data_IF_188628465509
#
_entry.id   IF_188628465509
#
_cell.length_a   1.000
_cell.length_b   1.000
_cell.length_c   1.000
_cell.angle_alpha   90.00
_cell.angle_beta   90.00
_cell.angle_gamma   90.00
#
_symmetry.space_group_name_H-M   'P 1'
#
loop_
_entity.id
_entity.type
_entity.pdbx_description
1 polymer ?
#
# COMPACT_ATOMS: atom_id res chain seq x y z
N UNK A 1 -1.74 -51.98 50.76
CA UNK A 1 -1.44 -50.46 50.48
C UNK A 1 -0.42 -49.99 49.86
N UNK A 2 0.82 -50.99 49.98
CA UNK A 2 2.32 -50.63 49.41
C UNK A 2 2.38 -50.85 47.65
N UNK A 3 1.75 -51.58 47.19
CA UNK A 3 1.47 -52.24 45.73
C UNK A 3 0.57 -51.19 44.95
N UNK A 4 -0.61 -50.78 45.54
CA UNK A 4 -1.36 -49.40 45.20
C UNK A 4 -0.43 -48.25 45.21
N UNK A 5 0.45 -47.95 45.92
CA UNK A 5 1.17 -46.75 45.44
C UNK A 5 2.40 -47.16 45.16
N UNK A 6 2.85 -48.14 44.81
CA UNK A 6 3.86 -48.65 43.95
C UNK A 6 3.27 -48.27 42.32
N UNK A 7 2.20 -48.69 42.11
CA UNK A 7 1.22 -48.24 40.51
C UNK A 7 0.51 -47.44 40.32
N UNK A 8 0.38 -46.36 41.75
CA UNK A 8 -0.13 -45.05 41.22
C UNK A 8 1.16 -44.53 41.14
N UNK A 9 2.36 -44.52 41.25
CA UNK A 9 3.99 -43.63 41.46
C UNK A 9 4.48 -44.19 39.91
N UNK A 10 4.05 -45.14 39.48
CA UNK A 10 5.16 -45.10 38.24
C UNK A 10 3.65 -44.48 37.18
N UNK A 11 2.26 -44.85 37.09
CA UNK A 11 1.37 -44.21 36.43
C UNK A 11 1.76 -42.36 36.34
N UNK A 12 2.21 -42.13 37.73
CA UNK A 12 2.21 -40.52 37.85
C UNK A 12 3.86 -40.39 36.81
N UNK A 13 4.75 -41.05 37.09
CA UNK A 13 6.34 -41.04 36.14
C UNK A 13 5.77 -41.12 34.82
N UNK A 14 4.91 -42.15 34.11
CA UNK A 14 4.89 -42.19 32.87
C UNK A 14 4.14 -41.28 32.49
N UNK A 15 3.16 -40.20 33.11
CA UNK A 15 2.35 -39.69 32.89
C UNK A 15 3.26 -38.00 32.72
N UNK A 16 4.22 -37.98 33.55
CA UNK A 16 5.21 -37.15 33.37
C UNK A 16 6.23 -37.04 32.13
N UNK A 17 6.79 -38.02 31.70
CA UNK A 17 7.30 -38.34 30.90
C UNK A 17 6.82 -38.13 29.50
N UNK A 18 5.54 -38.77 29.39
CA UNK A 18 4.49 -38.20 28.11
C UNK A 18 4.40 -36.65 28.02
N UNK A 19 4.03 -36.17 29.15
CA UNK A 19 3.64 -34.76 29.45
C UNK A 19 5.47 -33.78 28.87
N UNK A 20 6.50 -34.22 29.05
CA UNK A 20 7.63 -34.00 28.77
C UNK A 20 7.84 -34.42 27.55
N UNK A 21 7.77 -35.48 27.08
CA UNK A 21 8.14 -35.86 25.68
C UNK A 21 7.36 -35.06 24.37
N UNK A 22 6.24 -34.83 24.88
CA UNK A 22 5.34 -33.90 23.77
C UNK A 22 5.29 -32.83 23.80
N UNK A 23 5.77 -31.65 25.46
CA UNK A 23 6.71 -30.33 25.25
C UNK A 23 8.05 -30.52 24.57
N UNK A 24 8.51 -30.93 24.63
CA UNK A 24 9.83 -31.47 23.68
C UNK A 24 9.24 -31.68 22.12
N UNK A 25 8.46 -32.32 21.87
CA UNK A 25 8.01 -32.48 20.46
C UNK A 25 7.68 -31.25 19.68
N UNK A 26 6.62 -30.93 20.54
CA UNK A 26 6.12 -29.24 20.30
C UNK A 26 7.01 -28.00 20.11
N UNK A 27 7.97 -28.06 20.83
CA UNK A 27 9.30 -27.11 20.92
C UNK A 27 10.59 -27.48 19.76
N UNK A 28 10.67 -28.45 19.34
CA UNK A 28 11.52 -29.54 18.12
C UNK A 28 10.82 -28.69 16.86
N UNK A 29 9.05 -29.09 17.01
CA UNK A 29 8.05 -28.62 15.74
C UNK A 29 8.37 -27.09 15.34
N UNK A 30 8.52 -26.40 16.47
CA UNK A 30 8.47 -24.74 16.83
C UNK A 30 10.09 -24.77 15.91
N UNK A 31 11.03 -25.00 16.69
CA UNK A 31 12.11 -24.36 16.07
C UNK A 31 12.56 -25.02 14.34
N UNK A 32 12.25 -26.10 14.60
CA UNK A 32 12.06 -26.90 12.64
C UNK A 32 11.57 -25.38 11.86
N UNK A 33 10.04 -24.91 12.23
CA UNK A 33 9.34 -24.82 11.51
C UNK A 33 10.38 -22.98 10.99
N UNK A 34 10.57 -22.46 12.43
CA UNK A 34 11.16 -21.61 12.01
C UNK A 34 12.56 -21.17 11.39
N UNK A 35 13.28 -22.26 11.44
CA UNK A 35 14.85 -22.37 10.71
C UNK A 35 14.48 -22.79 9.44
N UNK A 36 13.33 -23.49 9.47
CA UNK A 36 13.47 -23.65 7.94
C UNK A 36 12.50 -22.92 6.84
N UNK A 37 12.09 -22.23 7.82
CA UNK A 37 11.29 -20.82 7.16
C UNK A 37 12.61 -19.55 6.35
N UNK A 38 13.70 -19.81 7.25
CA UNK A 38 14.90 -18.68 7.13
C UNK A 38 15.55 -19.57 6.00
N UNK A 39 16.13 -20.28 6.16
CA UNK A 39 16.80 -20.89 5.36
C UNK A 39 16.28 -20.93 3.84
N UNK A 40 14.22 -21.15 3.90
CA UNK A 40 13.76 -21.31 2.63
C UNK A 40 13.87 -19.41 2.35
N UNK A 41 13.82 -18.48 2.44
CA UNK A 41 13.63 -16.96 2.88
C UNK A 41 15.05 -17.03 2.13
N UNK A 42 16.33 -17.44 2.74
CA UNK A 42 18.01 -16.86 2.34
C UNK A 42 18.10 -17.42 0.85
N UNK A 43 17.72 -18.58 0.72
CA UNK A 43 17.64 -19.18 -0.73
C UNK A 43 16.57 -18.29 -1.54
N UNK A 44 15.36 -18.11 -1.09
CA UNK A 44 14.71 -16.97 -2.47
C UNK A 44 15.29 -15.93 -2.74
N UNK A 45 15.74 -15.55 -1.71
CA UNK A 45 16.54 -14.21 -2.12
C UNK A 45 18.10 -14.54 -3.07
N UNK A 46 18.23 -15.39 -2.72
CA UNK A 46 19.32 -16.07 -3.68
C UNK A 46 19.44 -16.14 -4.67
N UNK A 47 18.06 -16.96 -5.31
CA UNK A 47 17.50 -17.04 -7.03
C UNK A 47 16.97 -16.00 -7.23
N UNK A 48 16.51 -15.18 -6.66
CA UNK A 48 16.18 -13.87 -7.23
C UNK A 48 17.11 -12.60 -7.43
N UNK A 49 18.22 -12.77 -6.37
CA UNK A 49 19.71 -12.13 -7.31
C UNK A 49 20.46 -12.64 -8.05
N UNK A 50 20.06 -14.34 -8.04
CA UNK A 50 20.81 -15.08 -9.36
C UNK A 50 19.91 -14.41 -10.70
N UNK A 51 18.73 -14.35 -10.82
CA UNK A 51 17.98 -14.46 -12.32
C UNK A 51 17.88 -12.64 -12.17
N UNK A 52 18.67 -11.78 -11.38
CA UNK A 52 17.89 -10.08 -11.67
C UNK A 52 16.54 -9.95 -11.57
N UNK A 53 16.35 -11.09 -10.89
CA UNK A 53 14.44 -10.92 -11.05
C UNK A 53 13.48 -9.83 -10.00
N UNK A 54 12.48 -9.84 -10.16
CA UNK A 54 11.69 -8.68 -9.40
C UNK A 54 11.80 -9.13 -8.10
N UNK A 55 11.31 -7.67 -7.24
CA UNK A 55 11.05 -7.54 -6.11
C UNK A 55 10.20 -8.78 -5.37
N UNK A 56 9.69 -9.41 -4.34
CA UNK A 56 8.66 -9.94 -3.70
C UNK A 56 7.36 -9.27 -4.04
N UNK A 57 6.64 -10.09 -4.73
CA UNK A 57 4.86 -9.69 -5.37
C UNK A 57 4.91 -8.72 -6.73
N UNK A 58 6.12 -8.19 -6.81
CA UNK A 58 6.27 -7.68 -8.45
C UNK A 58 5.71 -8.75 -9.45
N UNK A 59 5.91 -9.87 -9.69
CA UNK A 59 5.23 -11.16 -10.34
C UNK A 59 5.14 -12.11 -9.76
N UNK A 60 3.49 -12.84 -9.77
CA UNK A 60 3.47 -13.35 -8.89
C UNK A 60 3.73 -14.72 -9.78
N UNK A 61 3.81 -15.11 -11.31
CA UNK A 61 4.67 -16.37 -11.42
C UNK A 61 5.81 -16.41 -11.48
N UNK A 62 6.67 -15.85 -10.97
CA UNK A 62 8.23 -15.23 -11.03
C UNK A 62 7.98 -15.89 -9.49
N UNK A 63 7.14 -15.28 -8.38
CA UNK A 63 7.20 -15.58 -7.12
C UNK A 63 7.01 -17.25 -6.98
N UNK A 64 6.28 -17.57 -7.14
CA UNK A 64 5.54 -18.84 -7.24
C UNK A 64 6.79 -19.85 -7.99
N UNK A 65 7.50 -19.59 -9.21
CA UNK A 65 8.62 -20.39 -9.53
C UNK A 65 9.49 -20.40 -8.80
N UNK A 66 9.91 -19.26 -8.12
CA UNK A 66 11.14 -19.20 -7.41
C UNK A 66 10.82 -19.87 -5.81
N UNK A 67 9.50 -19.78 -5.33
CA UNK A 67 9.06 -20.98 -4.05
C UNK A 67 9.10 -22.24 -4.59
N UNK A 68 8.64 -23.07 -5.58
CA UNK A 68 8.67 -24.15 -6.34
C UNK A 68 10.29 -24.78 -6.37
N UNK A 69 11.18 -23.94 -6.74
CA UNK A 69 12.99 -24.01 -7.07
C UNK A 69 13.09 -24.29 -5.87
N UNK A 70 13.03 -23.04 -5.10
CA UNK A 70 13.65 -23.31 -3.36
C UNK A 70 13.08 -24.52 -2.29
N UNK A 71 11.78 -24.80 -2.57
CA UNK A 71 11.26 -25.95 -1.98
C UNK A 71 12.11 -27.30 -2.49
N UNK A 72 12.16 -27.53 -4.07
CA UNK A 72 12.75 -28.38 -4.14
C UNK A 72 14.50 -28.80 -3.97
N UNK A 73 15.13 -27.68 -3.78
CA UNK A 73 16.28 -27.69 -3.20
C UNK A 73 16.19 -27.98 -1.96
N UNK A 74 15.32 -27.61 -0.81
CA UNK A 74 15.07 -28.02 0.15
C UNK A 74 14.30 -29.42 0.58
N UNK A 75 14.20 -30.29 0.02
CA UNK A 75 13.35 -31.44 -0.14
C UNK A 75 11.95 -31.20 0.62
N UNK A 76 11.13 -29.58 0.49
CA UNK A 76 9.67 -29.30 0.45
C UNK A 76 8.79 -29.97 -0.12
N UNK A 77 7.95 -30.92 0.27
CA UNK A 77 6.88 -31.44 -0.84
C UNK A 77 6.26 -29.97 -1.26
N UNK A 78 6.26 -30.11 -2.91
CA UNK A 78 5.13 -28.78 -3.39
C UNK A 78 3.78 -29.42 -3.44
N UNK A 79 3.19 -28.58 -3.43
CA UNK A 79 1.65 -28.82 -3.14
C UNK A 79 1.38 -29.19 -5.23
N UNK A 80 0.49 -30.25 -5.57
CA UNK A 80 0.10 -30.59 -6.69
C UNK A 80 -0.45 -29.60 -7.53
N UNK A 81 -1.03 -28.58 -6.89
CA UNK A 81 -1.67 -27.75 -7.88
C UNK A 81 -0.60 -26.95 -9.03
N UNK A 82 0.63 -26.56 -7.70
CA UNK A 82 1.37 -25.74 -8.13
C UNK A 82 2.37 -25.55 -9.03
N UNK A 83 2.59 -27.25 -9.79
CA UNK A 83 3.86 -27.72 -10.54
C UNK A 83 2.92 -27.31 -11.82
N UNK A 84 1.88 -27.32 -12.01
CA UNK A 84 0.96 -27.60 -13.14
C UNK A 84 1.38 -26.70 -14.01
N UNK A 85 1.34 -25.08 -13.83
CA UNK A 85 1.71 -24.00 -14.81
C UNK A 85 2.69 -23.61 -15.12
N UNK A 86 4.21 -24.84 -14.70
CA UNK A 86 5.65 -23.63 -15.04
C UNK A 86 6.16 -25.13 -15.71
N UNK A 87 7.23 -24.89 -16.83
CA UNK A 87 7.67 -26.23 -17.63
C UNK A 87 8.61 -26.58 -16.54
N UNK A 88 8.87 -28.49 -16.05
CA UNK A 88 9.69 -28.67 -15.15
C UNK A 88 11.16 -28.38 -16.22
N UNK A 89 11.29 -28.39 -17.36
CA UNK A 89 12.97 -27.84 -17.37
C UNK A 89 13.43 -26.77 -17.28
N UNK A 90 12.36 -25.73 -17.26
CA UNK A 90 12.91 -24.74 -16.61
C UNK A 90 13.22 -25.08 -14.88
N UNK A 91 12.29 -25.13 -14.27
CA UNK A 91 12.86 -25.62 -12.65
C UNK A 91 13.93 -26.51 -12.60
N UNK A 92 13.98 -27.58 -13.96
CA UNK A 92 15.42 -28.12 -13.39
C UNK A 92 17.25 -27.69 -14.19
N UNK A 93 16.51 -26.82 -15.30
CA UNK A 93 17.98 -25.98 -15.31
C UNK A 93 18.55 -25.21 -14.20
N UNK A 94 17.26 -24.57 -13.42
CA UNK A 94 17.25 -23.42 -12.84
C UNK A 94 17.72 -24.09 -11.30
N UNK A 95 17.45 -25.09 -11.11
CA UNK A 95 18.05 -25.93 -9.78
C UNK A 95 19.22 -26.12 -9.91
N UNK A 96 19.49 -27.15 -11.24
CA UNK A 96 21.04 -27.49 -11.71
C UNK A 96 22.31 -26.25 -11.77
N UNK A 97 21.52 -25.09 -12.39
CA UNK A 97 22.58 -24.05 -12.20
C UNK A 97 23.00 -23.61 -11.30
N UNK A 98 21.97 -23.52 -10.11
CA UNK A 98 21.88 -22.76 -9.06
C UNK A 98 22.61 -23.67 -7.78
N UNK A 99 22.62 -24.62 -7.98
CA UNK A 99 23.35 -26.22 -7.09
C UNK A 99 24.66 -26.14 -7.10
N UNK A 100 25.42 -25.55 -8.15
CA UNK A 100 26.64 -25.16 -8.20
C UNK A 100 27.37 -24.15 -6.66
N UNK A 101 26.54 -23.50 -6.37
CA UNK A 101 26.32 -22.04 -5.53
C UNK A 101 26.84 -22.34 -4.02
N UNK A 102 27.96 -21.79 -3.74
CA UNK A 102 28.89 -22.20 -2.70
C UNK A 102 27.85 -21.78 -1.44
N UNK A 103 27.17 -20.77 -1.38
CA UNK A 103 26.44 -20.24 -0.27
C UNK A 103 25.15 -21.30 -0.22
N UNK A 104 24.53 -21.40 -1.45
CA UNK A 104 23.56 -22.45 -1.44
C UNK A 104 23.57 -23.92 -1.22
N UNK A 105 24.82 -24.50 -1.38
CA UNK A 105 25.08 -25.49 -0.39
C UNK A 105 25.32 -25.34 0.91
N UNK A 106 25.71 -24.44 1.88
CA UNK A 106 25.66 -23.99 3.10
C UNK A 106 24.23 -24.10 3.45
N UNK A 107 23.15 -23.61 2.48
CA UNK A 107 21.71 -23.63 2.71
C UNK A 107 20.87 -25.13 3.31
N UNK A 108 21.69 -26.21 2.04
CA UNK A 108 21.04 -27.02 2.03
C UNK A 108 21.58 -27.89 3.06
N UNK A 109 23.02 -27.53 3.27
CA UNK A 109 23.95 -28.19 4.59
C UNK A 109 23.18 -27.71 5.99
N UNK A 110 22.94 -26.66 5.98
CA UNK A 110 21.68 -26.76 7.39
C UNK A 110 20.51 -27.54 7.06
N UNK A 111 19.90 -27.68 5.97
CA UNK A 111 18.55 -28.17 5.98
C UNK A 111 18.49 -29.99 6.53
N UNK A 112 19.88 -29.95 6.03
CA UNK A 112 20.30 -31.77 6.75
C UNK A 112 20.59 -31.73 7.61
N UNK A 113 21.45 -30.83 8.31
CA UNK A 113 21.59 -30.39 10.15
C UNK A 113 20.52 -30.16 10.82
N UNK A 114 19.61 -29.84 10.11
CA UNK A 114 18.38 -29.58 10.90
C UNK A 114 17.05 -31.09 10.88
N UNK A 115 16.85 -31.47 9.84
CA UNK A 115 16.35 -32.46 9.83
C UNK A 115 17.04 -33.35 10.64
N UNK A 116 18.66 -33.64 10.81
CA UNK A 116 19.11 -34.48 11.68
C UNK A 116 19.33 -33.95 13.26
N UNK A 117 19.00 -33.07 13.65
CA UNK A 117 18.13 -32.82 15.15
C UNK A 117 17.11 -33.23 15.33
N UNK A 118 16.39 -33.14 14.14
CA UNK A 118 14.77 -33.08 14.23
C UNK A 118 14.74 -35.06 14.51
N UNK A 119 15.35 -35.58 14.16
CA UNK A 119 15.59 -36.97 14.18
C UNK A 119 15.76 -37.50 15.57
N UNK A 120 16.96 -36.94 15.86
CA UNK A 120 17.44 -36.91 17.12
C UNK A 120 16.67 -36.80 18.21
N UNK A 121 15.89 -35.90 18.26
CA UNK A 121 14.73 -35.44 19.25
C UNK A 121 13.86 -36.82 18.94
N UNK A 122 13.24 -37.17 17.86
CA UNK A 122 12.25 -38.58 17.64
C UNK A 122 12.41 -39.51 18.11
N UNK A 123 13.72 -40.04 17.91
CA UNK A 123 14.71 -41.13 18.44
C UNK A 123 14.89 -41.04 20.16
N UNK A 124 15.00 -40.02 20.38
CA UNK A 124 15.11 -40.18 21.75
C UNK A 124 13.98 -39.87 22.49
N UNK A 125 12.77 -39.61 22.52
CA UNK A 125 11.47 -38.68 22.89
C UNK A 125 10.34 -39.54 22.54
N UNK A 126 10.01 -40.45 21.11
CA UNK A 126 9.14 -41.27 20.44
C UNK A 126 9.15 -42.79 21.38
N UNK A 127 8.36 -43.13 22.35
CA UNK A 127 8.51 -44.13 22.74
C UNK A 127 8.71 -45.75 21.88
N UNK A 128 8.21 -45.39 20.95
CA UNK A 128 8.43 -46.46 19.53
C UNK A 128 10.38 -46.75 19.43
N UNK A 129 10.54 -47.70 19.84
CA UNK A 129 12.05 -47.97 19.29
C UNK A 129 12.30 -48.12 17.79
N UNK A 130 12.02 -47.40 16.85
CA UNK A 130 11.75 -46.68 15.95
C UNK A 130 13.37 -46.58 15.44
N UNK A 131 14.11 -47.53 15.24
CA UNK A 131 15.61 -47.43 14.71
C UNK A 131 15.96 -47.06 13.24
N UNK A 132 14.53 -46.43 12.48
CA UNK A 132 14.82 -45.43 11.26
C UNK A 132 15.24 -44.01 11.90
N UNK A 133 14.85 -43.76 12.71
CA UNK A 133 15.27 -42.20 12.67
C UNK A 133 16.77 -42.27 13.16
N UNK A 134 17.12 -43.28 13.95
CA UNK A 134 18.67 -43.07 14.27
C UNK A 134 19.50 -43.06 12.29
N UNK A 135 18.98 -44.23 12.13
CA UNK A 135 19.62 -44.36 10.34
C UNK A 135 19.41 -43.18 9.40
N UNK A 136 17.79 -42.42 9.68
CA UNK A 136 17.79 -41.21 8.93
C UNK A 136 18.50 -40.17 9.61
N UNK A 137 19.17 -40.13 10.74
CA UNK A 137 19.73 -39.02 11.56
C UNK A 137 21.48 -39.48 11.11
N UNK A 138 21.80 -40.18 10.55
CA UNK A 138 23.03 -40.77 10.70
C UNK A 138 23.21 -39.92 8.89
N UNK A 139 22.05 -40.41 7.65
CA UNK A 139 22.11 -40.14 6.57
C UNK A 139 22.01 -38.13 6.45
N UNK A 140 21.26 -37.72 7.44
CA UNK A 140 21.01 -36.62 7.09
C UNK A 140 22.53 -35.38 7.72
N UNK A 141 23.05 -36.58 8.19
CA UNK A 141 24.72 -35.84 9.07
C UNK A 141 25.64 -36.28 7.42
N UNK A 142 25.66 -37.21 7.25
CA UNK A 142 26.47 -37.54 6.11
C UNK A 142 26.36 -36.43 4.53
N UNK A 143 24.70 -36.29 4.42
CA UNK A 143 24.59 -35.43 3.37
C UNK A 143 24.69 -34.19 3.56
N UNK A 144 24.63 -33.46 5.13
CA UNK A 144 25.17 -32.10 5.50
C UNK A 144 26.72 -32.24 5.13
N UNK A 145 27.67 -32.96 5.62
CA UNK A 145 29.18 -32.73 5.47
C UNK A 145 29.44 -32.76 3.60
N UNK A 146 28.51 -33.55 2.94
CA UNK A 146 28.58 -33.54 1.32
C UNK A 146 28.38 -32.09 0.80
N UNK A 147 27.45 -31.58 1.43
CA UNK A 147 27.12 -29.69 1.13
C UNK A 147 27.84 -28.85 1.69
N UNK A 148 28.76 -29.17 3.05
CA UNK A 148 29.11 -28.14 3.52
C UNK A 148 29.48 -28.45 5.29
N UNK A 149 29.87 -27.56 6.23
CA UNK A 149 30.49 -27.64 7.70
C UNK A 149 29.38 -28.44 8.50
N UNK A 150 30.52 -28.83 8.94
CA UNK A 150 28.85 -29.47 10.28
C UNK A 150 29.20 -28.84 11.41
N UNK A 151 28.16 -27.88 11.95
CA UNK A 151 28.05 -26.98 13.12
C UNK A 151 27.70 -27.59 14.55
N UNK A 152 26.84 -28.27 14.45
CA UNK A 152 25.99 -29.42 15.42
C UNK A 152 26.72 -30.56 16.15
N UNK A 153 26.87 -30.41 17.23
CA UNK A 153 27.85 -31.71 17.83
C UNK A 153 26.84 -32.94 17.37
N UNK A 154 27.18 -33.78 17.45
CA UNK A 154 27.07 -35.16 16.17
C UNK A 154 26.37 -35.92 17.43
N UNK A 155 26.84 -36.05 18.89
CA UNK A 155 26.35 -36.73 19.67
C UNK A 155 25.31 -36.01 20.49
N UNK A 156 25.43 -34.99 20.73
CA UNK A 156 23.83 -33.81 21.02
C UNK A 156 23.58 -32.38 20.32
N UNK A 157 23.23 -32.37 19.52
CA UNK A 157 22.77 -31.68 18.12
C UNK A 157 21.33 -30.61 18.84
N UNK A 158 21.72 -29.17 18.43
CA UNK A 158 20.76 -28.46 19.30
C UNK A 158 20.45 -27.34 18.95
N UNK A 159 19.23 -27.19 18.86
CA UNK A 159 18.35 -25.65 17.66
C UNK A 159 19.12 -24.62 17.63
N UNK A 160 20.13 -23.94 18.75
CA UNK A 160 20.72 -22.81 19.41
C UNK A 160 21.75 -22.63 18.07
N UNK A 161 22.36 -23.94 17.94
CA UNK A 161 23.95 -23.29 16.73
C UNK A 161 23.03 -22.77 15.34
N UNK A 162 22.18 -23.73 15.30
CA UNK A 162 21.64 -23.89 13.90
C UNK A 162 20.54 -22.30 13.65
N UNK A 163 20.12 -21.95 15.01
CA UNK A 163 19.38 -20.82 14.64
C UNK A 163 20.23 -19.49 14.76
N UNK A 164 21.53 -19.51 14.96
CA UNK A 164 21.62 -18.58 14.79
C UNK A 164 22.92 -18.20 13.70
N UNK A 165 23.57 -19.47 13.12
CA UNK A 165 23.34 -19.57 11.90
C UNK A 165 23.20 -19.17 10.57
N UNK A 166 21.74 -20.03 10.65
CA UNK A 166 20.29 -19.37 9.73
C UNK A 166 20.09 -17.93 9.63
N UNK A 167 20.54 -17.23 10.91
CA UNK A 167 19.97 -16.24 10.89
C UNK A 167 21.22 -15.19 10.18
N UNK A 168 22.31 -15.82 10.70
CA UNK A 168 23.10 -14.53 9.87
C UNK A 168 23.52 -15.05 8.11
N UNK A 169 23.39 -16.07 7.59
CA UNK A 169 22.84 -16.26 6.43
C UNK A 169 21.38 -15.48 5.98
N UNK A 170 20.72 -15.57 6.51
CA UNK A 170 19.56 -14.58 6.19
C UNK A 170 19.70 -13.29 6.01
N UNK A 171 20.18 -12.47 7.22
CA UNK A 171 20.75 -11.30 7.26
C UNK A 171 21.80 -10.63 6.30
N UNK A 172 22.64 -11.62 5.89
CA UNK A 172 23.46 -11.37 4.76
C UNK A 172 22.88 -11.38 3.47
N UNK A 173 22.08 -12.42 3.17
CA UNK A 173 21.52 -12.90 1.72
C UNK A 173 20.61 -11.65 1.61
N UNK A 174 19.58 -10.96 2.39
CA UNK A 174 19.43 -9.89 2.68
C UNK A 174 19.49 -8.50 2.37
N UNK A 175 20.47 -8.30 3.23
CA UNK A 175 21.30 -7.45 2.52
C UNK A 175 21.67 -7.12 1.61
N UNK A 176 22.71 -7.86 0.86
CA UNK A 176 23.05 -8.25 -0.62
C UNK A 176 21.47 -8.17 -1.54
N UNK A 177 20.05 -8.63 -1.22
CA UNK A 177 19.06 -8.67 -2.16
C UNK A 177 18.54 -6.84 -2.08
N UNK A 178 18.65 -6.75 -0.92
CA UNK A 178 18.00 -4.99 -1.04
C UNK A 178 19.71 -4.17 -1.51
N UNK A 179 21.04 -4.25 -1.18
CA UNK A 179 21.94 -3.47 -1.94
C UNK A 179 21.45 -3.55 -3.90
N UNK A 180 21.25 -4.69 -4.17
CA UNK A 180 21.26 -5.18 -5.71
C UNK A 180 19.66 -4.79 -6.28
N UNK A 181 18.80 -4.13 -5.51
CA UNK A 181 17.80 -3.88 -5.99
C UNK A 181 17.89 -2.12 -5.49
N UNK A 182 18.57 -1.89 -4.57
CA UNK A 182 18.75 -0.42 -4.82
C UNK A 182 18.81 0.33 -5.69
N UNK A 183 19.26 0.18 -6.96
CA UNK A 183 19.86 0.75 -8.19
C UNK A 183 18.35 0.61 -9.16
N UNK A 184 17.35 -0.21 -8.43
CA UNK A 184 16.44 -0.14 -9.28
C UNK A 184 15.27 0.77 -8.87
N UNK A 185 15.49 1.42 -7.57
CA UNK A 185 14.22 2.40 -7.33
C UNK A 185 15.07 3.23 -8.10
N UNK A 186 16.35 3.79 -8.58
CA UNK A 186 16.69 4.76 -9.65
C UNK A 186 16.66 4.90 -10.43
N UNK A 187 16.05 3.35 -11.12
CA UNK A 187 15.58 3.18 -12.42
C UNK A 187 13.70 4.05 -12.75
N UNK A 188 12.78 3.80 -11.61
CA UNK A 188 11.84 4.50 -11.17
C UNK A 188 11.68 6.05 -11.32
N UNK A 189 12.63 6.68 -10.72
CA UNK A 189 12.90 7.71 -10.61
C UNK A 189 13.51 8.51 -11.40
N UNK A 190 14.65 7.98 -12.46
CA UNK A 190 14.77 8.44 -13.74
C UNK A 190 13.98 8.52 -15.01
N UNK A 191 13.24 7.49 -14.93
CA UNK A 191 12.09 6.96 -15.62
C UNK A 191 10.47 8.40 -15.14
N UNK A 192 10.55 8.48 -13.56
CA UNK A 192 9.35 9.80 -13.19
C UNK A 192 10.15 11.05 -13.52
N UNK A 193 11.67 11.37 -13.45
CA UNK A 193 12.34 12.51 -13.63
C UNK A 193 11.89 12.89 -15.70
N UNK A 194 12.54 11.65 -16.35
CA UNK A 194 12.72 11.75 -17.86
C UNK A 194 11.26 12.19 -18.33
N UNK A 195 10.16 12.06 -17.76
CA UNK A 195 8.63 12.24 -18.18
C UNK A 195 8.05 13.04 -16.83
N UNK A 196 9.40 14.52 -15.84
CA UNK A 196 8.21 15.04 -15.48
C UNK A 196 7.52 16.01 -15.93
N UNK A 197 8.04 16.40 -17.03
CA UNK A 197 7.08 17.20 -17.66
C UNK A 197 5.73 16.89 -18.50
N UNK A 198 5.61 15.66 -18.75
CA UNK A 198 4.77 15.01 -19.39
C UNK A 198 3.46 14.83 -17.76
N UNK A 199 3.93 14.49 -16.34
CA UNK A 199 2.85 14.90 -15.53
C UNK A 199 2.91 15.89 -15.10
N UNK A 200 3.66 17.16 -15.38
CA UNK A 200 3.28 18.69 -14.87
C UNK A 200 2.39 19.11 -15.30
N UNK A 201 2.40 18.60 -16.80
CA UNK A 201 1.37 18.83 -17.83
C UNK A 201 -0.02 18.50 -17.50
N UNK A 202 -0.16 17.07 -16.99
CA UNK A 202 -1.40 16.54 -16.74
C UNK A 202 -1.45 17.29 -15.41
N UNK A 203 -0.96 17.40 -14.49
CA UNK A 203 -1.29 17.91 -13.46
C UNK A 203 -1.70 19.32 -13.57
N UNK A 204 -1.08 20.38 -14.19
CA UNK A 204 -1.53 21.56 -14.74
C UNK A 204 -3.29 21.77 -15.60
N UNK A 205 -3.48 20.91 -16.01
CA UNK A 205 -4.50 20.17 -17.16
C UNK A 205 -5.74 20.27 -15.68
N UNK A 206 -5.14 19.21 -15.18
CA UNK A 206 -6.24 18.93 -14.21
C UNK A 206 -6.70 20.25 -13.44
N UNK A 207 -5.35 20.96 -12.86
CA UNK A 207 -5.82 21.92 -12.22
C UNK A 207 -6.90 22.70 -12.54
N UNK A 208 -6.20 23.09 -13.75
CA UNK A 208 -6.86 24.39 -14.17
C UNK A 208 -8.59 23.59 -14.86
N UNK A 209 -8.99 22.37 -14.92
CA UNK A 209 -9.96 21.96 -14.87
C UNK A 209 -10.96 22.29 -13.61
N UNK A 210 -10.41 21.78 -12.44
CA UNK A 210 -10.92 21.55 -11.23
C UNK A 210 -11.22 23.35 -10.73
N UNK A 211 -10.17 24.12 -11.02
CA UNK A 211 -10.74 25.97 -10.67
C UNK A 211 -11.43 26.03 -11.60
N UNK A 212 -11.64 25.76 -13.22
CA UNK A 212 -13.10 26.39 -13.46
C UNK A 212 -14.50 25.87 -13.05
N UNK A 213 -14.02 24.62 -12.38
CA UNK A 213 -15.22 23.94 -11.53
C UNK A 213 -15.86 24.53 -10.54
N UNK A 214 -14.44 24.97 -9.94
CA UNK A 214 -15.01 25.82 -8.65
C UNK A 214 -15.23 27.18 -8.78
N UNK A 215 -14.63 28.03 -9.79
CA UNK A 215 -15.27 29.31 -10.29
C UNK A 215 -17.34 28.88 -10.75
N UNK A 216 -17.11 27.95 -11.43
CA UNK A 216 -18.48 27.59 -11.56
C UNK A 216 -19.46 27.67 -10.71
N UNK A 217 -18.95 26.69 -9.44
CA UNK A 217 -19.64 26.38 -8.15
C UNK A 217 -19.89 27.83 -7.75
N UNK A 218 -19.21 29.20 -7.33
CA UNK A 218 -18.93 30.00 -6.70
C UNK A 218 -19.86 31.00 -7.91
N UNK A 219 -19.89 31.21 -8.71
CA UNK A 219 -20.89 31.96 -9.39
C UNK A 219 -22.70 31.11 -9.48
N UNK A 220 -22.49 30.01 -9.80
CA UNK A 220 -23.62 29.46 -9.53
C UNK A 220 -24.56 29.60 -8.18
N UNK A 221 -23.61 29.96 -7.34
CA UNK A 221 -24.28 30.23 -6.03
C UNK A 221 -24.87 31.22 -5.52
N UNK A 222 -25.08 32.56 -6.69
CA UNK A 222 -25.61 33.79 -7.07
C UNK A 222 -26.18 33.84 -8.12
N UNK A 223 -27.14 32.61 -8.54
CA UNK A 223 -27.61 32.32 -9.84
C UNK A 223 -27.04 33.48 -11.15
N UNK A 224 -26.09 33.26 -11.01
CA UNK A 224 -25.36 34.23 -12.39
C UNK A 224 -24.74 32.80 -13.52
N UNK A 225 -25.29 32.81 -14.67
CA UNK A 225 -24.62 32.36 -15.60
C UNK A 225 -23.50 32.79 -15.84
N UNK A 226 -22.30 31.96 -15.51
CA UNK A 226 -21.17 32.12 -15.65
C UNK A 226 -20.49 32.87 -17.12
N UNK A 227 -21.65 32.94 -18.28
CA UNK A 227 -21.59 33.89 -19.83
C UNK A 227 -21.79 35.63 -19.66
N UNK A 228 -22.36 35.73 -18.79
CA UNK A 228 -22.45 36.94 -18.33
C UNK A 228 -21.31 37.68 -17.49
N UNK A 229 -20.42 36.61 -17.23
CA UNK A 229 -19.36 37.26 -16.23
C UNK A 229 -17.93 37.16 -17.55
N UNK A 230 -17.15 38.12 -17.45
CA UNK A 230 -16.24 38.06 -18.91
C UNK A 230 -15.13 37.39 -18.46
N UNK A 231 -15.11 36.14 -18.42
CA UNK A 231 -14.01 35.58 -17.27
C UNK A 231 -12.47 35.27 -18.19
N UNK A 232 -11.56 35.42 -17.87
CA UNK A 232 -10.56 35.43 -18.16
C UNK A 232 -9.31 33.81 -18.40
N UNK A 233 -8.52 33.51 -18.81
CA UNK A 233 -7.50 32.26 -18.35
C UNK A 233 -6.82 32.88 -17.25
N UNK A 234 -6.89 33.94 -17.77
CA UNK A 234 -5.85 35.06 -16.28
C UNK A 234 -6.51 34.28 -15.14
N UNK A 235 -7.90 34.80 -14.64
CA UNK A 235 -8.93 34.09 -13.87
C UNK A 235 -8.61 33.17 -13.14
N UNK A 236 -8.73 32.17 -14.34
CA UNK A 236 -8.70 30.71 -13.65
C UNK A 236 -7.41 30.47 -12.86
N UNK A 237 -6.35 30.94 -13.45
CA UNK A 237 -4.65 30.54 -13.03
C UNK A 237 -4.69 31.44 -11.56
N UNK A 238 -5.26 32.45 -11.40
CA UNK A 238 -4.93 33.19 -10.12
C UNK A 238 -6.19 32.48 -9.07
N UNK A 239 -7.23 31.89 -9.06
CA UNK A 239 -8.03 30.88 -8.70
C UNK A 239 -7.17 29.71 -8.49
N UNK A 240 -6.32 29.22 -9.21
CA UNK A 240 -5.99 27.99 -9.35
C UNK A 240 -4.35 27.83 -8.22
N UNK A 241 -3.75 29.30 -8.60
CA UNK A 241 -2.57 29.07 -7.29
C UNK A 241 -3.56 29.29 -5.77
N UNK A 242 -4.64 29.48 -5.44
CA UNK A 242 -5.52 28.89 -4.08
C UNK A 242 -5.94 27.84 -3.80
N UNK A 243 -5.51 26.92 -4.15
CA UNK A 243 -5.41 25.37 -4.72
C UNK A 243 -4.19 24.84 -4.18
N UNK A 244 -3.33 25.46 -4.59
CA UNK A 244 -1.81 24.80 -4.70
C UNK A 244 -1.46 23.90 -3.56
N UNK A 245 -1.59 24.88 -2.68
CA UNK A 245 -1.13 24.78 -0.80
C UNK A 245 -2.31 23.38 -0.39
N UNK A 246 -3.40 23.52 -0.89
CA UNK A 246 -3.96 22.09 -0.28
C UNK A 246 -3.26 21.28 -0.64
N UNK A 247 -3.70 21.45 -2.08
CA UNK A 247 -3.23 19.84 -3.06
C UNK A 247 -2.31 19.40 -2.85
N UNK A 248 -0.89 20.51 -2.30
CA UNK A 248 0.16 20.00 -1.49
C UNK A 248 0.28 19.21 -0.84
N UNK A 249 -0.98 19.48 0.23
CA UNK A 249 -0.96 19.09 1.58
C UNK A 249 -1.23 17.98 1.49
N UNK A 250 -2.67 17.77 0.75
CA UNK A 250 -3.69 16.49 -0.13
C UNK A 250 -2.21 15.51 -0.56
N UNK A 251 -1.67 15.92 -1.40
CA UNK A 251 -0.79 14.90 -2.10
C UNK A 251 0.22 14.23 -1.02
N UNK A 252 0.80 15.25 0.04
CA UNK A 252 1.60 14.84 0.86
C UNK A 252 0.69 13.81 2.12
N UNK A 253 -0.01 13.94 2.56
CA UNK A 253 -1.13 12.96 3.62
C UNK A 253 -1.01 12.05 2.88
N UNK A 254 -1.79 11.66 1.47
CA UNK A 254 -1.57 10.52 0.58
C UNK A 254 -0.65 9.61 0.26
N UNK A 255 0.71 10.39 0.46
CA UNK A 255 1.89 9.37 0.12
C UNK A 255 2.24 9.09 1.46
N UNK A 256 2.51 10.08 2.61
CA UNK A 256 2.46 9.87 4.11
C UNK A 256 1.51 8.61 4.45
N UNK A 257 0.46 8.55 4.51
CA UNK A 257 -0.38 7.25 4.31
C UNK A 257 0.04 5.95 3.67
N UNK A 258 0.39 6.20 2.55
CA UNK A 258 0.51 4.85 1.49
C UNK A 258 1.85 4.75 1.69
N UNK A 259 2.66 5.31 2.78
CA UNK A 259 4.64 4.76 2.96
C UNK A 259 3.86 3.83 4.31
N UNK A 260 2.94 4.50 5.03
CA UNK A 260 2.65 3.96 6.67
C UNK A 260 1.93 2.48 6.19
N UNK A 261 0.96 2.54 5.44
CA UNK A 261 0.35 1.71 4.71
C UNK A 261 0.93 0.28 4.37
N UNK A 262 1.97 0.58 3.54
CA UNK A 262 3.28 -0.40 2.84
C UNK A 262 4.08 -0.99 3.83
N UNK A 263 4.29 0.07 5.01
CA UNK A 263 5.17 -0.29 5.86
C UNK A 263 4.38 -1.42 6.83
N UNK A 264 2.82 -1.08 7.21
CA UNK A 264 2.15 -2.03 8.00
C UNK A 264 1.84 -3.28 7.28
N UNK A 265 1.79 -3.07 6.12
CA UNK A 265 2.10 -4.44 5.09
C UNK A 265 2.68 -4.85 4.63
N UNK A 266 4.21 -4.68 4.98
CA UNK A 266 5.26 -5.60 4.78
C UNK A 266 5.62 -5.19 3.62
N UNK A 267 5.37 -4.83 2.57
CA UNK A 267 5.31 -4.48 1.16
C UNK A 267 4.48 -5.51 0.39
N UNK A 268 3.46 -6.26 0.85
CA UNK A 268 2.52 -6.95 0.30
C UNK A 268 1.73 -6.58 -0.75
N UNK A 269 1.36 -6.92 -1.60
CA UNK A 269 0.27 -6.21 -2.76
C UNK A 269 -1.37 -6.26 -2.19
N UNK A 270 -1.97 -5.50 -2.28
CA UNK A 270 -3.42 -6.23 -1.39
C UNK A 270 -3.95 -7.34 -1.95
N UNK A 271 -3.81 -7.65 -3.38
CA UNK A 271 -3.90 -9.11 -3.69
C UNK A 271 -3.25 -10.50 -3.12
N UNK A 272 -1.99 -10.32 -2.68
CA UNK A 272 -1.41 -11.10 -1.96
C UNK A 272 -1.75 -10.85 -0.53
N UNK A 273 -2.15 -9.74 0.10
CA UNK A 273 -3.02 -10.27 1.09
C UNK A 273 -4.27 -10.73 1.21
N UNK A 274 -5.20 -10.54 0.49
CA UNK A 274 -6.26 -11.13 0.32
C UNK A 274 -6.41 -12.85 0.05
N UNK A 275 -5.02 -13.38 -0.48
CA UNK A 275 -4.83 -14.72 -0.73
C UNK A 275 -4.28 -15.45 1.14
N UNK A 276 -3.74 -14.29 1.42
CA UNK A 276 -2.93 -14.85 3.01
C UNK A 276 -3.62 -14.32 4.30
N UNK A 277 -4.55 -13.85 4.25
CA UNK A 277 -5.12 -12.75 5.06
C UNK A 277 -7.01 -14.00 5.25
N UNK A 278 -6.92 -14.27 6.67
CA UNK A 278 -7.84 -14.90 7.55
C UNK A 278 -9.32 -14.43 7.44
N UNK A 279 -9.18 -13.36 7.13
CA UNK A 279 -10.34 -11.95 7.43
C UNK A 279 -10.39 -11.03 5.95
N UNK A 280 -11.32 -11.73 5.36
CA UNK A 280 -11.80 -11.26 3.49
C UNK A 280 -12.06 -9.88 3.43
N UNK A 281 -12.64 -9.74 4.57
CA UNK A 281 -13.31 -8.53 4.67
C UNK A 281 -12.55 -7.11 4.74
N UNK A 282 -11.36 -7.01 5.98
CA UNK A 282 -10.43 -5.72 5.76
C UNK A 282 -9.78 -5.68 4.76
N UNK A 283 -9.65 -6.44 3.76
CA UNK A 283 -8.34 -6.52 2.99
C UNK A 283 -9.43 -5.94 1.74
N UNK A 284 -10.45 -6.33 1.12
CA UNK A 284 -10.82 -6.04 0.37
C UNK A 284 -10.56 -4.65 -0.44
N UNK A 285 -10.48 -4.99 -1.63
CA UNK A 285 -9.64 -3.59 -2.22
C UNK A 285 -10.68 -1.89 -1.82
N UNK A 286 -12.21 -2.15 -2.51
CA UNK A 286 -13.09 -1.36 -1.80
C UNK A 286 -12.63 -0.96 0.06
N UNK A 287 -12.26 -1.40 0.81
CA UNK A 287 -12.35 -0.53 2.07
C UNK A 287 -11.28 -0.04 2.30
N UNK A 288 -10.06 -0.11 1.68
CA UNK A 288 -8.72 0.64 1.57
C UNK A 288 -8.47 1.81 0.51
N UNK A 289 -9.54 1.01 -0.28
CA UNK A 289 -9.88 2.79 -1.52
C UNK A 289 -10.88 3.40 -0.70
N UNK A 290 -11.79 2.97 0.12
CA UNK A 290 -12.72 3.92 0.85
C UNK A 290 -12.42 4.76 1.81
N UNK A 291 -11.21 4.23 2.59
CA UNK A 291 -10.31 5.14 3.76
C UNK A 291 -9.43 5.62 2.94
N UNK A 292 -8.11 5.81 1.93
CA UNK A 292 -7.89 6.69 0.86
C UNK A 292 -8.40 7.33 0.48
N UNK A 293 -10.01 7.75 0.34
CA UNK A 293 -10.49 8.72 -0.66
C UNK A 293 -11.07 9.67 0.98
N UNK A 294 -11.57 8.80 1.80
CA UNK A 294 -12.05 9.72 3.29
C UNK A 294 -10.57 10.31 3.54
N UNK A 295 -9.32 9.48 3.89
CA UNK A 295 -8.20 10.52 4.04
C UNK A 295 -7.54 11.67 3.30
N UNK A 296 -8.18 11.46 1.61
CA UNK A 296 -7.59 12.12 0.86
C UNK A 296 -8.37 13.70 1.01
N UNK A 297 -10.02 13.30 1.09
CA UNK A 297 -10.73 14.42 1.80
C UNK A 297 -10.70 15.28 2.90
N UNK A 298 -9.98 14.62 4.35
CA UNK A 298 -10.02 14.86 5.82
C UNK A 298 -9.37 16.64 5.85
N UNK A 299 -8.10 16.27 5.12
CA UNK A 299 -7.49 17.93 4.87
C UNK A 299 -8.36 18.61 4.22
N UNK A 300 -9.17 18.74 3.32
CA UNK A 300 -9.72 19.41 2.78
C UNK A 300 -10.89 20.00 3.69
N UNK A 301 -11.52 19.16 4.23
CA UNK A 301 -12.37 19.79 5.15
C UNK A 301 -12.23 20.53 6.47
N UNK A 302 -10.54 20.06 7.21
CA UNK A 302 -10.35 20.46 8.18
C UNK A 302 -9.93 22.28 7.56
N UNK A 303 -9.20 22.52 6.55
CA UNK A 303 -8.87 23.80 6.19
C UNK A 303 -9.50 24.79 5.71
N UNK A 304 -10.84 24.02 5.01
CA UNK A 304 -12.24 25.13 4.57
C UNK A 304 -12.49 25.62 5.86
N UNK A 305 -12.45 26.91 6.06
CA UNK A 305 -12.98 27.60 7.35
C UNK A 305 -14.74 27.34 7.41
N UNK A 306 -15.22 26.42 6.81
CA UNK A 306 -16.94 27.02 6.89
C UNK A 306 -17.48 25.89 7.83
N UNK A 307 -18.54 26.49 8.97
CA UNK A 307 -19.22 25.67 9.81
C UNK A 307 -20.44 24.96 9.09
N UNK A 308 -20.50 24.97 8.29
CA UNK A 308 -21.78 24.02 7.16
C UNK A 308 -21.31 22.89 7.39
N UNK A 309 -20.97 22.38 8.69
CA UNK A 309 -20.73 20.86 7.90
C UNK A 309 -22.09 19.86 7.83
N UNK A 310 -23.36 20.48 6.90
CA UNK A 310 -24.21 19.80 6.11
C UNK A 310 -23.55 19.27 4.73
N UNK A 311 -23.10 20.59 4.12
CA UNK A 311 -22.60 20.27 2.72
C UNK A 311 -21.45 18.72 2.48
N UNK A 312 -20.82 19.41 3.24
CA UNK A 312 -19.63 18.40 3.74
C UNK A 312 -19.87 16.48 3.94
N UNK A 313 -21.63 16.83 4.83
CA UNK A 313 -22.18 15.25 4.53
C UNK A 313 -22.67 15.10 3.50
N UNK A 314 -23.40 15.75 2.98
CA UNK A 314 -23.65 15.15 1.63
C UNK A 314 -22.97 14.53 0.58
N UNK A 315 -21.52 15.27 0.46
CA UNK A 315 -20.47 14.57 -0.25
C UNK A 315 -20.14 13.68 0.33
N UNK A 316 -19.64 13.30 1.69
CA UNK A 316 -19.41 12.24 2.25
C UNK A 316 -20.43 11.25 1.80
N UNK A 317 -21.65 11.17 1.73
CA UNK A 317 -22.79 10.35 1.31
C UNK A 317 -22.86 9.88 -0.05
N UNK A 318 -22.96 10.84 -1.16
CA UNK A 318 -22.59 11.14 -2.34
C UNK A 318 -21.23 10.54 -2.81
N UNK A 319 -20.05 10.67 -2.11
CA UNK A 319 -18.94 9.82 -2.31
C UNK A 319 -18.75 8.10 -2.25
N UNK A 320 -19.56 7.75 -1.06
CA UNK A 320 -20.03 6.57 -0.41
C UNK A 320 -21.21 5.47 -1.77
N UNK A 321 -22.05 6.15 -1.61
CA UNK A 321 -22.53 6.08 -3.09
C UNK A 321 -22.51 5.66 -4.01
N UNK A 322 -21.81 6.78 -4.75
CA UNK A 322 -20.83 6.58 -6.12
C UNK A 322 -20.29 5.42 -6.02
N UNK A 323 -19.12 5.35 -4.97
CA UNK A 323 -18.18 4.13 -4.45
C UNK A 323 -19.00 3.15 -4.80
N UNK A 324 -19.71 2.99 -3.80
CA UNK A 324 -20.59 1.60 -4.07
C UNK A 324 -21.12 0.98 -5.64
N UNK A 325 -21.68 1.99 -6.07
CA UNK A 325 -21.71 2.01 -7.81
C UNK A 325 -21.01 1.58 -8.44
N UNK A 326 -20.04 2.23 -8.12
CA UNK A 326 -18.60 2.17 -9.57
C UNK A 326 -17.87 0.76 -8.93
N UNK A 327 -17.90 0.38 -7.76
CA UNK A 327 -17.40 -0.93 -6.96
C UNK A 327 -18.50 -2.23 -7.48
N UNK A 328 -19.87 -2.03 -7.69
CA UNK A 328 -20.11 -2.84 -8.23
C UNK A 328 -20.46 -2.70 -9.77
N UNK A 329 -19.99 -1.88 -10.62
CA UNK A 329 -19.99 -1.54 -12.02
C UNK A 329 -18.59 -2.45 -12.39
N UNK A 330 -17.80 -2.10 -11.58
CA UNK A 330 -16.58 -2.60 -12.25
C UNK A 330 -16.07 -4.13 -11.95
N UNK A 331 -16.48 -4.96 -10.86
CA UNK A 331 -16.22 -5.97 -10.47
C UNK A 331 -17.36 -6.87 -11.47
N UNK A 332 -18.15 -6.39 -12.35
CA UNK A 332 -18.68 -6.98 -13.11
C UNK A 332 -17.21 -7.84 -14.11
N UNK A 333 -17.53 -9.18 -14.68
CA UNK A 333 -16.23 -9.82 -15.50
C UNK A 333 -15.97 -9.56 -16.65
N UNK A 334 -16.36 -9.12 -17.27
CA UNK A 334 -16.74 -8.20 -18.89
C UNK A 334 -16.29 -7.06 -18.68
N UNK A 335 -16.14 -6.35 -17.33
CA UNK A 335 -15.72 -4.99 -17.60
C UNK A 335 -14.56 -5.10 -16.96
N UNK A 336 -13.58 -5.83 -15.89
CA UNK A 336 -13.02 -5.94 -15.67
C UNK A 336 -11.74 -6.61 -16.51
N UNK A 337 -11.92 -7.23 -17.13
CA UNK A 337 -10.81 -7.90 -18.28
C UNK A 337 -10.86 -7.12 -19.32
N UNK A 338 -11.68 -6.31 -19.78
CA UNK A 338 -11.45 -5.08 -20.77
C UNK A 338 -11.08 -3.96 -20.77
N UNK A 339 -11.32 -3.54 -19.13
CA UNK A 339 -10.62 -1.83 -19.20
C UNK A 339 -9.63 -2.18 -17.69
N UNK A 340 -8.69 -1.57 -18.27
CA UNK A 340 -7.40 -1.24 -17.58
C UNK A 340 -7.84 -0.67 -16.48
N UNK A 341 -7.16 -0.51 -15.47
CA UNK A 341 -7.48 -0.46 -13.71
C UNK A 341 -7.50 1.45 -13.96
N UNK A 342 -6.66 1.75 -14.53
CA UNK A 342 -7.06 3.46 -14.50
C UNK A 342 -8.04 4.26 -14.96
N UNK A 343 -8.86 3.52 -15.99
CA UNK A 343 -10.05 3.74 -16.44
C UNK A 343 -10.73 4.07 -14.86
N UNK A 344 -10.79 2.77 -14.24
CA UNK A 344 -11.97 2.91 -13.06
C UNK A 344 -11.46 3.66 -12.04
N UNK A 345 -9.97 3.96 -11.86
CA UNK A 345 -9.78 5.41 -11.20
C UNK A 345 -10.13 7.01 -11.73
N UNK A 346 -9.66 7.12 -12.94
CA UNK A 346 -10.47 8.33 -13.66
C UNK A 346 -12.31 8.43 -13.85
N UNK A 347 -12.97 7.17 -13.91
CA UNK A 347 -14.33 7.51 -13.44
C UNK A 347 -14.78 7.63 -12.03
N UNK A 348 -14.33 7.06 -11.53
CA UNK A 348 -14.20 6.67 -9.65
C UNK A 348 -14.21 8.39 -9.47
N UNK A 349 -13.08 8.76 -9.07
CA UNK A 349 -12.37 9.86 -8.82
C UNK A 349 -12.99 11.58 -9.31
N UNK A 350 -12.90 11.61 -10.67
CA UNK A 350 -13.27 12.52 -11.26
C UNK A 350 -14.20 13.42 -11.27
N UNK A 351 -15.32 12.27 -10.80
CA UNK A 351 -16.79 13.30 -10.57
C UNK A 351 -17.02 13.36 -9.11
N UNK A 352 -16.35 12.76 -8.31
CA UNK A 352 -16.13 13.66 -7.33
C UNK A 352 -15.90 14.74 -6.79
N UNK A 353 -14.51 14.75 -7.50
CA UNK A 353 -13.30 15.98 -7.23
C UNK A 353 -13.87 16.80 -8.19
N UNK A 354 -14.63 17.27 -9.05
CA UNK A 354 -15.65 18.09 -9.72
C UNK A 354 -16.69 18.07 -8.72
N UNK A 355 -17.44 17.97 -8.31
CA UNK A 355 -18.21 18.13 -7.26
C UNK A 355 -18.28 18.66 -5.69
N UNK A 356 -17.29 17.92 -5.61
CA UNK A 356 -16.25 18.71 -4.28
C UNK A 356 -15.36 20.39 -4.70
N UNK A 357 -15.17 20.30 -5.70
CA UNK A 357 -14.64 21.88 -6.15
C UNK A 357 -15.61 22.60 -6.38
N UNK A 358 -16.86 22.18 -6.56
CA UNK A 358 -17.83 22.94 -7.20
C UNK A 358 -18.63 23.16 -5.64
N UNK A 359 -18.99 22.61 -4.61
CA UNK A 359 -19.20 22.80 -3.20
C UNK A 359 -18.61 24.01 -2.90
N UNK A 360 -16.92 23.48 -3.06
CA UNK A 360 -16.18 24.72 -2.37
C UNK A 360 -16.48 25.68 -2.83
N UNK A 361 -16.42 26.06 -4.20
CA UNK A 361 -16.94 27.36 -4.69
C UNK A 361 -17.86 27.75 -4.15
N UNK A 362 -19.19 27.19 -4.32
CA UNK A 362 -20.27 27.94 -2.96
C UNK A 362 -20.43 28.21 -1.72
N UNK A 363 -19.75 27.71 -1.26
CA UNK A 363 -19.19 27.93 0.35
C UNK A 363 -18.33 28.88 0.64
N UNK A 364 -17.53 29.06 -0.43
CA UNK A 364 -16.37 30.42 -0.77
C UNK A 364 -17.40 31.62 -1.10
N UNK A 365 -18.64 31.23 -1.69
CA UNK A 365 -19.14 32.70 -2.16
C UNK A 365 -20.53 33.04 -0.82
N UNK A 366 -20.95 32.29 -0.34
CA UNK A 366 -21.64 32.43 0.73
C UNK A 366 -20.68 32.63 2.01
N UNK A 367 -19.70 32.26 2.00
CA UNK A 367 -18.41 32.94 3.18
C UNK A 367 -18.82 34.60 2.73
N UNK A 368 -17.81 34.63 1.67
CA UNK A 368 -17.95 36.12 1.11
C UNK A 368 -19.12 36.97 1.37
N UNK A 369 -20.56 36.40 1.13
CA UNK A 369 -21.78 37.35 1.13
C UNK A 369 -21.89 37.16 2.45
N UNK A 370 -21.50 36.21 3.29
CA UNK A 370 -21.63 36.50 5.01
C UNK A 370 -21.33 37.61 5.29
N UNK A 371 -19.66 38.02 5.20
CA UNK A 371 -19.11 38.71 5.52
C UNK A 371 -18.59 39.98 5.15
N UNK A 372 -19.36 40.12 3.99
CA UNK A 372 -19.73 41.05 3.29
C UNK A 372 -19.79 42.68 3.87
N UNK A 373 -18.76 43.65 4.40
CA UNK A 373 -18.90 45.00 4.46
C UNK A 373 -19.17 45.59 3.47
N UNK A 374 -20.07 46.66 3.86
CA UNK A 374 -20.44 47.89 3.02
C UNK A 374 -20.11 49.21 3.12
N UNK A 375 -18.58 48.88 2.75
CA UNK A 375 -17.62 49.80 3.41
C UNK A 375 -17.15 50.71 1.98
N UNK A 376 -16.97 49.86 0.63
CA UNK A 376 -16.73 50.33 -0.43
C UNK A 376 -17.29 51.16 -0.88
N UNK A 377 -17.24 52.23 -2.38
CA UNK A 377 -17.75 53.54 -3.16
C UNK A 377 -16.52 53.03 -4.42
N UNK A 378 -17.57 52.98 -5.50
CA UNK A 378 -16.89 52.34 -6.91
C UNK A 378 -16.96 53.97 -7.65
N UNK A 379 -16.09 54.76 -8.21
CA UNK A 379 -16.46 55.86 -8.86
C UNK A 379 -16.59 55.30 -10.32
N UNK A 380 -17.64 55.66 -11.04
CA UNK A 380 -17.51 55.29 -12.34
C UNK A 380 -17.10 56.49 -13.54
N UNK A 381 -16.81 56.25 -14.43
CA UNK A 381 -16.67 57.19 -15.64
C UNK A 381 -17.53 58.24 -16.03
N UNK A 382 -18.78 57.95 -15.96
CA UNK A 382 -20.12 58.63 -15.83
C UNK A 382 -20.13 59.99 -15.16
N UNK A 383 -19.29 59.55 -14.23
CA UNK A 383 -19.45 60.22 -12.86
C UNK A 383 -20.35 59.83 -11.75
N UNK A 384 -21.15 58.38 -12.45
CA UNK A 384 -21.93 58.01 -11.42
C UNK A 384 -21.16 57.53 -10.32
N UNK A 385 -21.53 57.19 -8.83
CA UNK A 385 -21.02 56.93 -7.62
C UNK A 385 -22.02 56.09 -7.01
N UNK A 386 -21.66 54.85 -7.31
CA UNK A 386 -22.01 53.50 -6.51
C UNK A 386 -21.23 53.52 -5.17
N UNK A 387 -22.28 53.64 -3.88
CA UNK A 387 -22.36 53.80 -2.34
C UNK A 387 -22.30 52.31 -1.46
N UNK A 388 -22.04 52.15 -0.28
CA UNK A 388 -22.32 51.15 0.56
C UNK A 388 -22.12 49.77 -0.56
N UNK A 389 -20.97 49.59 -0.84
CA UNK A 389 -21.07 48.60 -1.99
C UNK A 389 -20.25 47.25 -1.14
N UNK A 390 -20.08 45.90 -1.17
CA UNK A 390 -19.27 45.17 -0.17
C UNK A 390 -18.42 44.53 -2.15
N UNK A 391 -17.10 44.73 -1.94
CA UNK A 391 -16.48 43.92 -3.15
C UNK A 391 -16.26 42.53 -3.00
N UNK A 392 -16.88 41.43 -3.33
CA UNK A 392 -16.86 39.56 -3.69
C UNK A 392 -15.32 39.29 -4.27
N UNK A 393 -15.41 39.89 -5.52
CA UNK A 393 -14.47 39.13 -5.78
C UNK A 393 -13.46 40.35 -7.44
N UNK A 394 -12.68 39.99 -7.09
CA UNK A 394 -11.86 41.33 -8.38
C UNK A 394 -11.60 40.36 -9.59
N UNK A 395 -11.75 40.11 -10.85
CA UNK A 395 -11.15 39.56 -12.08
C UNK A 395 -10.69 40.67 -12.93
N UNK A 396 -9.73 39.93 -13.74
CA UNK A 396 -8.92 41.01 -14.73
C UNK A 396 -10.00 41.63 -15.72
N UNK A 397 -11.31 41.16 -15.55
CA UNK A 397 -11.85 42.69 -16.55
C UNK A 397 -12.57 43.65 -15.50
N UNK A 398 -13.43 43.15 -14.27
CA UNK A 398 -13.87 44.09 -13.57
C UNK A 398 -14.07 43.86 -12.14
N UNK A 399 -15.24 43.96 -11.65
CA UNK A 399 -15.35 43.76 -10.12
C UNK A 399 -16.44 43.12 -10.09
N UNK A 400 -16.89 42.11 -9.62
CA UNK A 400 -17.79 41.85 -8.76
C UNK A 400 -18.30 42.32 -7.26
N UNK A 401 -19.50 42.96 -7.59
CA UNK A 401 -19.70 43.57 -6.04
C UNK A 401 -21.66 43.31 -5.48
N UNK A 402 -21.51 43.03 -3.97
CA UNK A 402 -22.91 43.37 -3.58
C UNK A 402 -23.40 44.35 -3.00
N UNK A 403 -24.57 45.20 -3.76
CA UNK A 403 -24.67 46.36 -3.28
C UNK A 403 -25.74 46.35 -2.02
N UNK A 404 -26.18 47.13 -1.28
CA UNK A 404 -26.99 47.69 -0.12
C UNK A 404 -28.90 46.83 -0.65
N UNK A 405 -28.91 46.96 -1.76
CA UNK A 405 -30.36 46.02 -2.34
C UNK A 405 -29.83 44.81 -2.57
N UNK A 406 -29.05 44.24 -2.41
CA UNK A 406 -28.86 42.84 -1.70
C UNK A 406 -28.69 42.02 -3.64
N UNK A 407 -28.51 43.00 -4.08
CA UNK A 407 -27.97 42.49 -5.81
C UNK A 407 -26.66 42.41 -6.03
N UNK A 408 -25.76 41.31 -6.79
CA UNK A 408 -24.95 41.01 -7.17
C UNK A 408 -24.73 41.88 -9.27
N UNK A 409 -23.76 42.29 -8.81
CA UNK A 409 -23.58 43.09 -9.74
C UNK A 409 -21.99 43.00 -10.11
N UNK A 410 -22.07 43.53 -12.06
CA UNK A 410 -20.68 43.21 -12.38
C UNK A 410 -20.46 44.47 -12.74
N UNK A 411 -19.16 45.05 -12.53
CA UNK A 411 -18.69 46.39 -13.19
C UNK A 411 -17.80 46.49 -14.04
N UNK A 412 -17.18 46.40 -15.35
CA UNK A 412 -15.90 46.53 -15.81
C UNK A 412 -14.59 47.06 -15.62
N UNK A 413 -13.62 47.21 -15.72
CA UNK A 413 -12.44 47.86 -15.70
C UNK A 413 -12.57 49.41 -16.18
N UNK A 414 -13.00 49.28 -17.64
CA UNK A 414 -13.47 50.52 -18.03
C UNK A 414 -14.17 51.38 -17.65
N UNK A 415 -14.78 50.99 -16.92
CA UNK A 415 -15.99 51.63 -16.41
C UNK A 415 -15.94 52.49 -14.98
N UNK A 416 -14.33 51.74 -14.40
CA UNK A 416 -14.31 52.10 -13.11
C UNK A 416 -13.35 53.62 -12.75
N UNK A 417 -13.42 54.88 -12.65
CA UNK A 417 -12.20 55.77 -12.68
C UNK A 417 -11.94 55.43 -10.85
N UNK A 418 -11.65 55.01 -9.84
CA UNK A 418 -11.32 54.61 -8.66
C UNK A 418 -11.91 54.13 -7.79
N UNK A 419 -11.48 53.31 -7.16
CA UNK A 419 -12.15 52.46 -5.87
C UNK A 419 -11.66 53.50 -4.79
N UNK A 420 -12.76 53.53 -3.90
CA UNK A 420 -12.65 54.16 -2.46
C UNK A 420 -12.88 53.22 -0.90
N UNK A 421 -11.92 52.75 0.16
CA UNK A 421 -12.50 51.73 0.93
C UNK A 421 -12.55 53.03 2.04
N UNK A 422 -13.21 52.97 2.82
CA UNK A 422 -14.11 53.90 3.93
C UNK A 422 -13.41 53.12 4.76
#
# INVERSE_FOLDING_TARGET
>A
MLNLAKTKFKDFLFSLYIKVSIFIIKKTIFYEGKIKRRLKDSLSYKIRIFYNKSMIGENPLVDELINITANEILDIPNSPDSITQFNRAEIEEITSTISSDKEINVIKSLNFQLSAVKNFYLSTFIISKDESYKHEMHSDIAKAIQYGELIINKDKPDFKQLSQKSNQIYSATLKEFINKNQNRSFHHLSYTFLNISKFLTILVLAVLALSSTYEYGYFSYFEISINFIPFTYQDIILASFQWVIIIGLGSLSALLFYLIYNRMTYGFSLKEIEKISPTKAYTKDGFIFTLYTFLAFIPLVIIIPDKNFQNYTILICVSYLWNQLIIHLFNHPRILIKRPFYIKYLITYTPLFLLLFFICGQNQANFDLKNAKFDSCINCSEDKKITNISILKTLSKGIVYYDKYKSINFIPYEQIKSLKFA
#
